data_IF_834364158954
#
_entry.id   IF_834364158954
#
_cell.length_a   1.000
_cell.length_b   1.000
_cell.length_c   1.000
_cell.angle_alpha   90.00
_cell.angle_beta   90.00
_cell.angle_gamma   90.00
#
_symmetry.space_group_name_H-M   'P 1'
#
loop_
_entity.id
_entity.type
_entity.pdbx_description
1 polymer ?
#
# COMPACT_ATOMS: atom_id res chain seq x y z
N UNK A 1 -5.33 -41.17 10.17
CA UNK A 1 -5.60 -40.09 11.60
C UNK A 1 -4.86 -39.29 12.26
N UNK A 2 -5.84 -37.76 11.98
CA UNK A 2 -5.24 -36.46 12.76
C UNK A 2 -5.61 -35.65 12.41
N UNK A 3 -6.97 -35.00 12.72
CA UNK A 3 -7.55 -33.63 12.00
C UNK A 3 -6.95 -32.58 12.93
N UNK A 4 -6.81 -31.71 12.18
CA UNK A 4 -6.74 -30.34 12.61
C UNK A 4 -8.06 -29.03 12.39
N UNK A 5 -8.49 -28.86 13.27
CA UNK A 5 -10.08 -28.28 13.60
C UNK A 5 -10.12 -26.89 13.22
N UNK A 6 -11.17 -26.34 12.28
CA UNK A 6 -11.92 -24.94 12.14
C UNK A 6 -11.80 -24.31 13.36
N UNK A 7 -11.31 -23.23 13.45
CA UNK A 7 -11.66 -21.95 14.28
C UNK A 7 -12.33 -20.95 13.83
N UNK A 8 -13.69 -20.85 13.76
CA UNK A 8 -14.79 -20.03 13.34
C UNK A 8 -15.13 -19.57 15.00
N UNK A 9 -14.50 -18.11 14.49
CA UNK A 9 -14.88 -16.85 16.42
C UNK A 9 -15.94 -15.75 15.75
N UNK A 10 -16.84 -16.44 16.31
CA UNK A 10 -18.38 -15.11 16.03
C UNK A 10 -18.13 -14.39 17.58
N UNK A 11 -18.36 -13.17 17.30
CA UNK A 11 -18.73 -12.29 18.30
C UNK A 11 -19.56 -10.95 17.70
N UNK A 12 -20.49 -11.88 18.40
CA UNK A 12 -21.72 -10.91 18.23
C UNK A 12 -21.81 -9.58 19.43
N UNK A 13 -22.55 -8.54 19.27
CA UNK A 13 -23.24 -7.75 20.08
C UNK A 13 -22.53 -6.24 20.98
N UNK A 14 -22.97 -5.62 20.33
CA UNK A 14 -23.24 -4.89 21.19
C UNK A 14 -24.06 -3.23 20.47
N UNK A 15 -25.34 -3.58 20.65
CA UNK A 15 -25.94 -2.22 19.99
C UNK A 15 -25.99 -1.50 21.11
N UNK A 16 -25.50 0.16 21.26
CA UNK A 16 -26.44 1.49 22.05
C UNK A 16 -26.45 2.39 21.01
N UNK A 17 -28.05 2.53 21.27
CA UNK A 17 -28.98 3.45 20.80
C UNK A 17 -28.55 4.93 21.59
N UNK A 18 -28.29 6.09 21.37
CA UNK A 18 -28.69 6.73 21.87
C UNK A 18 -29.18 7.82 20.92
N UNK A 19 -30.63 8.36 21.36
CA UNK A 19 -31.23 9.26 20.24
C UNK A 19 -31.63 10.32 20.91
N UNK A 20 -31.65 11.30 20.19
CA UNK A 20 -32.60 12.74 19.95
C UNK A 20 -32.12 13.57 20.98
N UNK A 21 -31.90 14.52 20.71
CA UNK A 21 -32.54 16.05 21.61
C UNK A 21 -32.86 17.28 20.73
N UNK A 22 -33.50 17.64 19.58
CA UNK A 22 -34.50 18.60 19.68
C UNK A 22 -34.59 19.42 20.51
N UNK A 23 -33.89 21.36 20.16
CA UNK A 23 -34.30 22.12 20.33
C UNK A 23 -34.66 23.30 19.34
N UNK A 24 -36.01 23.43 19.16
CA UNK A 24 -36.34 24.37 18.47
C UNK A 24 -36.89 25.31 19.38
N UNK A 25 -36.27 26.85 18.99
CA UNK A 25 -36.82 28.02 20.35
C UNK A 25 -36.46 28.90 18.77
N UNK A 26 -37.78 28.77 18.41
CA UNK A 26 -39.00 30.41 17.68
C UNK A 26 -38.57 31.48 18.89
N UNK A 27 -38.50 32.51 18.67
CA UNK A 27 -39.21 33.91 19.44
C UNK A 27 -38.84 34.89 18.28
N UNK A 28 -39.95 35.70 18.11
CA UNK A 28 -40.41 37.07 17.85
C UNK A 28 -39.95 37.78 18.30
N UNK A 29 -39.57 39.17 17.37
CA UNK A 29 -39.54 40.62 18.05
C UNK A 29 -39.39 41.34 17.13
N UNK A 30 -40.44 42.17 16.62
CA UNK A 30 -40.06 42.95 15.67
C UNK A 30 -39.56 44.36 16.84
N UNK A 31 -39.18 45.37 16.95
CA UNK A 31 -39.08 46.78 17.16
C UNK A 31 -38.15 47.75 16.15
N UNK A 32 -38.80 48.69 15.63
CA UNK A 32 -38.58 49.82 15.10
C UNK A 32 -37.34 50.55 15.47
N UNK A 33 -36.91 51.15 14.03
CA UNK A 33 -35.90 52.40 14.02
C UNK A 33 -36.32 53.55 14.67
N UNK A 34 -35.07 54.33 14.98
CA UNK A 34 -35.02 55.54 14.49
C UNK A 34 -33.61 56.28 13.81
N UNK A 35 -33.57 56.69 12.72
CA UNK A 35 -32.60 57.68 12.35
C UNK A 35 -31.61 58.33 13.23
N UNK A 36 -30.62 59.03 13.56
CA UNK A 36 -29.42 59.50 13.86
C UNK A 36 -28.92 59.62 13.19
N UNK A 37 -28.58 60.90 11.86
CA UNK A 37 -26.88 61.16 11.00
C UNK A 37 -26.21 61.55 11.81
N UNK A 38 -25.15 61.59 12.13
CA UNK A 38 -24.01 62.16 12.66
C UNK A 38 -22.36 61.22 12.48
N UNK A 39 -21.92 61.77 11.30
CA UNK A 39 -20.90 62.39 11.37
C UNK A 39 -19.46 61.90 12.59
N UNK A 40 -18.32 61.50 11.25
CA UNK A 40 -16.89 61.67 12.02
C UNK A 40 -15.87 60.27 12.23
N UNK A 41 -14.92 60.62 11.76
CA UNK A 41 -13.49 60.05 12.51
C UNK A 41 -13.30 58.35 11.74
N UNK A 42 -12.86 58.19 11.17
CA UNK A 42 -12.35 56.41 10.65
C UNK A 42 -11.35 55.78 11.70
N UNK A 43 -11.95 54.59 11.66
CA UNK A 43 -10.73 53.64 11.49
C UNK A 43 -10.72 52.35 10.40
N UNK A 44 -9.76 52.47 9.89
CA UNK A 44 -9.12 51.65 8.75
C UNK A 44 -8.69 50.30 9.72
N UNK A 45 -9.97 49.86 9.99
CA UNK A 45 -9.75 48.40 10.65
C UNK A 45 -9.61 47.52 9.49
N UNK A 46 -8.52 47.42 8.79
CA UNK A 46 -8.36 46.14 8.17
C UNK A 46 -9.12 44.35 8.17
N UNK A 47 -9.59 44.27 7.54
CA UNK A 47 -10.35 42.97 7.33
C UNK A 47 -9.15 42.21 6.89
N UNK A 48 -8.35 41.68 7.83
CA UNK A 48 -7.79 40.40 7.94
C UNK A 48 -8.42 39.32 7.86
N UNK A 49 -9.13 38.52 6.39
CA UNK A 49 -9.51 37.83 5.94
C UNK A 49 -8.79 36.57 6.34
N UNK A 50 -8.62 36.30 7.40
CA UNK A 50 -7.84 34.57 7.74
C UNK A 50 -8.39 34.07 6.67
N UNK A 51 -7.39 33.95 5.27
CA UNK A 51 -7.68 32.69 4.55
C UNK A 51 -7.34 31.83 5.68
N UNK A 52 -8.12 30.61 5.10
CA UNK A 52 -7.16 29.26 5.78
C UNK A 52 -6.25 29.41 5.06
N UNK A 53 -5.26 29.27 5.67
CA UNK A 53 -3.93 28.71 5.68
C UNK A 53 -4.27 27.01 5.43
N UNK A 54 -4.22 26.70 3.33
CA UNK A 54 -4.37 26.16 3.47
C UNK A 54 -3.17 25.03 4.44
N UNK A 55 -3.22 24.03 4.85
CA UNK A 55 -2.40 23.25 5.92
C UNK A 55 -1.37 22.46 4.62
N UNK A 56 -0.56 22.62 4.20
CA UNK A 56 0.41 22.64 3.48
C UNK A 56 0.59 21.08 3.76
N UNK A 57 0.11 20.18 2.87
CA UNK A 57 -0.28 18.98 3.26
C UNK A 57 1.59 18.30 3.42
N UNK A 58 2.33 17.69 4.47
CA UNK A 58 3.57 17.26 4.65
C UNK A 58 4.35 16.92 2.95
N UNK A 59 5.00 16.72 2.83
CA UNK A 59 5.66 16.30 1.45
C UNK A 59 5.65 14.57 1.30
N UNK A 60 5.01 14.25 0.32
CA UNK A 60 5.14 12.57 0.07
C UNK A 60 6.51 12.24 0.15
N UNK A 61 6.20 10.95 1.30
CA UNK A 61 7.53 10.18 1.60
C UNK A 61 8.49 9.81 0.46
N UNK A 62 9.92 10.17 1.00
CA UNK A 62 10.76 10.05 -0.42
C UNK A 62 11.43 8.34 0.45
N UNK A 63 11.94 7.90 -0.80
CA UNK A 63 12.90 6.80 -0.95
C UNK A 63 14.42 7.43 -1.02
N UNK A 64 15.16 6.27 -0.19
CA UNK A 64 16.20 6.26 -0.17
C UNK A 64 16.83 5.99 -1.32
N UNK A 65 18.04 6.64 -1.65
CA UNK A 65 18.64 6.77 -2.83
C UNK A 65 19.99 6.09 -2.66
N UNK A 66 20.76 5.57 -1.60
CA UNK A 66 21.58 4.87 -0.93
C UNK A 66 21.62 3.81 -0.32
N UNK A 67 21.40 2.54 -1.09
CA UNK A 67 21.16 1.41 -0.80
C UNK A 67 20.91 0.75 -1.89
N UNK A 68 21.16 -0.69 -1.47
CA UNK A 68 21.00 -2.19 -2.45
C UNK A 68 19.95 -2.27 -2.82
N UNK A 69 19.72 -2.01 -4.30
CA UNK A 69 18.66 -2.35 -4.68
C UNK A 69 17.96 -3.17 -6.29
N UNK A 70 17.35 -4.01 -6.36
CA UNK A 70 17.81 -4.96 -7.41
C UNK A 70 17.33 -3.99 -9.33
N UNK A 71 17.69 -4.12 -10.04
CA UNK A 71 17.48 -3.31 -11.43
C UNK A 71 16.19 -3.68 -11.84
N UNK A 72 14.89 -3.34 -12.83
CA UNK A 72 13.96 -3.67 -12.73
C UNK A 72 14.31 -4.60 -14.23
N UNK A 73 15.23 -4.48 -15.03
CA UNK A 73 15.40 -5.91 -15.44
C UNK A 73 15.75 -7.21 -14.92
N UNK A 74 16.66 -6.83 -13.90
CA UNK A 74 16.33 -7.93 -12.70
C UNK A 74 15.29 -8.68 -12.62
N UNK A 75 14.70 -8.04 -12.16
CA UNK A 75 13.52 -8.35 -11.50
C UNK A 75 12.30 -8.66 -12.93
N UNK A 76 11.95 -7.91 -13.56
CA UNK A 76 11.58 -8.74 -14.98
C UNK A 76 12.44 -10.41 -15.39
N UNK A 77 13.47 -10.17 -15.27
CA UNK A 77 14.18 -11.48 -15.07
C UNK A 77 13.43 -12.75 -15.00
N UNK A 78 14.02 -12.42 -13.87
CA UNK A 78 13.24 -13.46 -12.33
C UNK A 78 11.95 -13.77 -12.35
N UNK A 79 10.87 -12.55 -12.96
CA UNK A 79 9.43 -13.22 -13.16
C UNK A 79 9.33 -14.07 -13.97
N UNK A 80 10.02 -14.33 -15.15
CA UNK A 80 10.19 -15.21 -16.66
C UNK A 80 10.80 -16.45 -15.63
N UNK A 81 11.09 -16.62 -14.59
CA UNK A 81 12.25 -17.66 -13.92
C UNK A 81 13.53 -17.64 -14.94
N UNK A 82 13.68 -16.51 -15.29
CA UNK A 82 15.37 -16.10 -15.95
C UNK A 82 16.26 -15.97 -14.34
N UNK A 83 17.66 -16.01 -14.72
CA UNK A 83 18.80 -15.86 -13.66
C UNK A 83 19.07 -14.51 -13.81
N UNK A 84 19.07 -13.84 -12.55
CA UNK A 84 18.97 -11.97 -12.70
C UNK A 84 20.69 -11.99 -12.87
N UNK A 85 20.88 -10.52 -13.71
CA UNK A 85 22.63 -10.07 -13.27
C UNK A 85 23.05 -9.96 -11.98
N UNK A 86 22.31 -9.60 -11.45
CA UNK A 86 22.84 -8.79 -9.80
C UNK A 86 22.25 -10.11 -8.77
N UNK A 87 23.63 -10.67 -7.75
CA UNK A 87 23.13 -11.53 -7.31
C UNK A 87 23.01 -10.80 -5.71
N UNK A 88 21.82 -11.93 -5.66
CA UNK A 88 20.54 -11.56 -4.10
C UNK A 88 19.01 -10.79 -4.76
N UNK A 89 19.36 -11.29 -6.28
CA UNK A 89 17.45 -10.03 -6.85
C UNK A 89 16.78 -10.89 -6.38
N UNK A 90 17.31 -12.81 -6.70
CA UNK A 90 15.74 -13.81 -6.36
C UNK A 90 16.23 -14.49 -5.16
N UNK A 91 15.88 -15.35 -4.48
CA UNK A 91 15.84 -16.14 -3.30
C UNK A 91 15.14 -17.87 -4.20
N UNK A 92 16.26 -18.74 -3.57
CA UNK A 92 15.64 -20.00 -3.58
C UNK A 92 14.33 -20.29 -3.04
N UNK A 93 14.43 -19.00 -1.69
CA UNK A 93 13.11 -19.65 -0.62
C UNK A 93 12.13 -19.33 -0.72
N UNK A 94 11.93 -18.32 -1.94
CA UNK A 94 10.97 -17.29 -2.14
C UNK A 94 10.85 -17.34 -3.86
N UNK A 95 9.26 -17.74 -4.35
CA UNK A 95 8.57 -17.70 -5.46
C UNK A 95 8.64 -16.28 -6.16
N UNK A 96 8.91 -16.21 -7.58
CA UNK A 96 8.65 -15.14 -8.51
C UNK A 96 8.23 -15.29 -9.11
N UNK A 97 8.65 -16.53 -10.41
CA UNK A 97 8.04 -16.82 -10.95
C UNK A 97 6.44 -16.50 -11.13
N UNK A 98 6.18 -15.81 -12.48
CA UNK A 98 5.24 -15.75 -12.75
C UNK A 98 4.16 -16.54 -13.69
N UNK A 99 2.88 -16.74 -13.55
CA UNK A 99 2.46 -17.20 -14.64
C UNK A 99 1.59 -16.79 -15.72
N UNK A 100 1.21 -17.00 -17.02
CA UNK A 100 0.27 -15.99 -17.99
C UNK A 100 -0.69 -15.25 -17.68
N UNK A 101 -1.44 -15.36 -16.43
CA UNK A 101 -2.17 -14.93 -15.76
C UNK A 101 -2.36 -14.11 -14.43
N UNK A 102 -1.14 -14.58 -13.79
CA UNK A 102 -0.69 -13.43 -13.28
C UNK A 102 0.07 -12.22 -13.55
N UNK A 103 0.89 -12.42 -15.10
CA UNK A 103 1.90 -12.06 -15.69
C UNK A 103 0.64 -10.57 -15.85
N UNK A 104 -0.19 -11.19 -16.74
CA UNK A 104 -1.17 -10.21 -16.73
C UNK A 104 -1.75 -9.27 -16.15
N UNK A 105 -1.86 -9.59 -15.03
CA UNK A 105 -1.99 -8.61 -13.64
C UNK A 105 -1.20 -7.92 -13.10
N UNK A 106 0.05 -8.74 -13.40
CA UNK A 106 1.64 -7.63 -13.26
C UNK A 106 1.55 -6.64 -14.14
N UNK A 107 1.66 -7.03 -15.82
CA UNK A 107 1.25 -5.96 -16.03
C UNK A 107 0.27 -4.60 -15.99
N UNK A 108 -1.04 -4.95 -15.92
CA UNK A 108 -1.63 -4.35 -15.46
C UNK A 108 -1.64 -3.30 -14.12
N UNK A 109 -0.90 -4.11 -12.97
CA UNK A 109 -0.61 -3.76 -11.77
C UNK A 109 0.49 -2.54 -12.03
N UNK A 110 1.61 -2.48 -12.85
CA UNK A 110 2.43 -1.27 -13.02
C UNK A 110 1.91 -0.39 -13.95
N UNK A 111 1.05 -0.52 -14.85
CA UNK A 111 0.26 0.58 -15.06
C UNK A 111 -0.64 1.19 -14.10
N UNK A 112 -1.23 0.65 -13.32
CA UNK A 112 -2.00 0.86 -12.79
C UNK A 112 -2.39 1.73 -11.11
N UNK A 113 -0.36 1.07 -10.67
CA UNK A 113 -0.10 1.42 -9.87
C UNK A 113 0.03 0.99 -8.36
N UNK A 114 -1.14 -0.47 -8.47
CA UNK A 114 -1.24 -1.23 -7.46
C UNK A 114 -1.50 -2.44 -7.77
N UNK A 115 -1.78 -3.83 -7.16
CA UNK A 115 -1.82 -5.27 -7.48
C UNK A 115 -3.42 -5.30 -7.04
N UNK A 116 -4.24 -6.06 -8.14
CA UNK A 116 -5.58 -6.71 -7.12
C UNK A 116 -4.83 -8.37 -7.31
N UNK A 117 -5.74 -8.85 -6.02
CA UNK A 117 -5.44 -10.09 -5.71
C UNK A 117 -6.48 -10.37 -5.13
N UNK A 118 -7.25 -11.71 -5.60
CA UNK A 118 -7.92 -12.51 -4.69
C UNK A 118 -7.81 -13.31 -3.77
N UNK A 119 -8.04 -12.79 -2.24
CA UNK A 119 -7.58 -13.82 -0.58
C UNK A 119 -6.23 -12.86 -0.65
N UNK A 120 -5.24 -13.37 -0.24
CA UNK A 120 -3.88 -13.40 -0.17
C UNK A 120 -2.84 -13.50 -1.29
N UNK A 121 -3.58 -13.86 -2.57
CA UNK A 121 -2.80 -14.43 -3.27
C UNK A 121 -1.65 -15.56 -3.44
N UNK A 122 -2.25 -16.08 -2.37
CA UNK A 122 -1.61 -17.49 -2.32
C UNK A 122 -1.49 -18.52 -3.14
N UNK A 123 -0.97 -19.50 -3.90
CA UNK A 123 -1.22 -20.98 -4.28
C UNK A 123 -1.33 -21.88 -2.81
N UNK A 124 -2.11 -22.42 -3.41
CA UNK A 124 -2.04 -23.93 -2.86
C UNK A 124 -0.91 -24.88 -3.50
N UNK A 125 -1.05 -24.82 -5.02
CA UNK A 125 -0.49 -25.49 -5.65
C UNK A 125 1.09 -25.63 -5.52
N UNK A 126 2.04 -24.33 -4.65
CA UNK A 126 3.19 -24.21 -4.50
C UNK A 126 3.40 -23.59 -3.27
N UNK A 127 2.48 -23.66 -1.84
CA UNK A 127 2.42 -22.74 -1.12
C UNK A 127 3.31 -21.47 -1.23
N UNK A 128 2.66 -20.45 -1.99
CA UNK A 128 3.64 -19.63 -2.74
C UNK A 128 2.78 -18.38 -3.00
N UNK A 129 3.29 -16.86 -3.13
CA UNK A 129 2.32 -15.78 -3.90
C UNK A 129 3.96 -14.93 -4.86
N UNK A 130 3.53 -15.74 -5.81
CA UNK A 130 4.92 -14.73 -6.55
C UNK A 130 4.94 -13.44 -7.39
N UNK A 131 3.33 -13.15 -7.80
CA UNK A 131 2.86 -11.92 -7.72
C UNK A 131 3.05 -10.90 -7.25
N UNK A 132 2.62 -10.97 -6.03
CA UNK A 132 2.80 -10.03 -4.38
C UNK A 132 4.30 -9.62 -4.41
N UNK A 133 5.46 -10.94 -4.06
CA UNK A 133 6.35 -10.87 -4.31
C UNK A 133 7.30 -10.18 -5.08
N UNK A 134 7.07 -10.57 -6.64
CA UNK A 134 7.71 -9.77 -8.45
C UNK A 134 7.04 -8.61 -7.82
N UNK A 135 6.15 -8.02 -7.55
CA UNK A 135 5.29 -6.95 -7.72
C UNK A 135 5.82 -5.87 -6.49
N UNK A 136 6.06 -6.21 -4.93
CA UNK A 136 7.18 -5.74 -4.41
C UNK A 136 8.37 -5.33 -4.67
N UNK A 137 8.97 -6.70 -5.21
CA UNK A 137 10.52 -6.43 -5.80
C UNK A 137 10.77 -5.09 -7.10
N UNK A 138 9.45 -5.14 -7.84
CA UNK A 138 9.61 -4.01 -8.50
C UNK A 138 9.00 -2.90 -7.99
N UNK A 139 8.77 -2.97 -6.81
CA UNK A 139 8.12 -1.28 -6.23
C UNK A 139 9.21 -1.04 -5.57
N UNK A 140 10.25 -1.67 -4.98
CA UNK A 140 11.50 -1.67 -4.43
C UNK A 140 12.65 -1.30 -5.20
N UNK A 141 12.86 -1.73 -6.77
CA UNK A 141 13.90 -1.59 -7.84
C UNK A 141 13.70 0.05 -8.26
N UNK A 142 12.21 0.70 -8.08
CA UNK A 142 11.71 2.28 -7.85
C UNK A 142 11.41 3.32 -7.16
N UNK A 143 12.03 2.59 -6.61
CA UNK A 143 11.98 3.31 -4.40
C UNK A 143 10.59 3.99 -4.83
N UNK A 144 9.78 2.99 -4.66
CA UNK A 144 8.04 3.48 -3.99
C UNK A 144 7.73 2.44 -3.77
N UNK A 145 6.46 2.96 -2.93
CA UNK A 145 5.45 2.06 -2.26
C UNK A 145 5.12 0.82 -2.72
N UNK A 146 4.56 0.25 -2.25
CA UNK A 146 4.02 -1.32 -2.75
C UNK A 146 2.20 -1.12 -2.70
N UNK A 147 1.15 -0.60 -3.49
CA UNK A 147 0.12 -1.73 -2.67
C UNK A 147 -0.73 -2.39 -3.49
N UNK A 148 -1.64 -2.83 -2.65
CA UNK A 148 -2.08 -4.43 -2.71
C UNK A 148 -3.85 -4.20 -2.48
N UNK A 149 -3.99 -4.54 -3.68
CA UNK A 149 -5.65 -4.46 -2.96
C UNK A 149 -6.34 -6.44 -3.11
N UNK A 150 -6.52 -6.44 -1.37
CA UNK A 150 -6.95 -8.14 -1.88
C UNK A 150 -8.35 -7.98 -2.09
N UNK A 151 -8.44 -8.89 -2.96
CA UNK A 151 -10.46 -9.18 -2.33
C UNK A 151 -10.97 -10.46 -1.69
N UNK A 152 -11.34 -10.02 -0.50
CA UNK A 152 -12.66 -10.44 -0.15
C UNK A 152 -13.53 -10.71 -0.56
N UNK A 153 -14.54 -11.91 0.58
CA UNK A 153 -15.86 -11.97 -0.03
C UNK A 153 -16.75 -10.85 -0.07
N UNK A 154 -16.38 -10.30 1.64
CA UNK A 154 -17.44 -9.17 2.05
C UNK A 154 -16.50 -7.64 1.95
N UNK A 155 -15.51 -8.21 2.30
CA UNK A 155 -14.86 -6.66 2.30
C UNK A 155 -13.44 -6.54 1.88
N UNK A 156 -13.36 -5.38 0.76
CA UNK A 156 -11.79 -5.75 0.64
C UNK A 156 -10.81 -4.99 1.46
N UNK A 157 -10.00 -5.78 1.13
CA UNK A 157 -8.41 -5.19 2.35
C UNK A 157 -7.42 -4.36 1.11
N UNK A 158 -7.11 -3.06 1.70
CA UNK A 158 -5.84 -2.19 0.82
C UNK A 158 -4.82 -2.22 1.54
N UNK A 159 -3.84 -2.75 1.59
CA UNK A 159 -2.43 -3.11 1.93
C UNK A 159 -1.05 -1.98 1.28
N UNK A 160 -0.64 -0.95 2.47
CA UNK A 160 0.26 -0.06 1.61
C UNK A 160 1.24 -0.36 2.73
N UNK A 161 2.34 -1.24 1.35
CA UNK A 161 4.17 -1.64 2.11
C UNK A 161 5.06 -0.69 2.02
N UNK A 162 5.26 0.05 3.15
CA UNK A 162 6.30 1.25 2.82
C UNK A 162 7.46 0.99 3.09
N UNK A 163 7.57 -0.60 3.03
CA UNK A 163 9.54 -1.64 2.99
C UNK A 163 9.64 -0.81 1.85
N UNK A 164 9.18 -0.45 0.52
CA UNK A 164 10.51 -0.42 -0.38
C UNK A 164 10.82 0.94 -0.51
N UNK A 165 10.41 1.67 0.21
CA UNK A 165 11.12 3.11 0.54
C UNK A 165 12.54 3.21 1.51
N UNK A 166 12.34 2.13 2.28
CA UNK A 166 14.13 2.04 2.71
C UNK A 166 14.27 2.90 3.33
N UNK A 167 13.65 3.16 4.31
CA UNK A 167 13.31 4.23 5.49
C UNK A 167 12.81 4.20 6.87
N UNK A 168 13.45 2.99 7.67
CA UNK A 168 12.98 2.53 8.85
C UNK A 168 12.54 3.54 9.88
N UNK A 169 13.69 4.45 9.94
CA UNK A 169 13.37 5.46 10.96
C UNK A 169 12.06 6.27 10.66
N UNK A 170 11.78 6.36 9.22
CA UNK A 170 10.79 7.47 8.57
C UNK A 170 9.38 6.89 8.48
N UNK A 171 9.01 5.48 8.57
CA UNK A 171 8.20 4.44 8.21
C UNK A 171 6.63 5.26 8.69
N UNK A 172 7.02 5.78 10.49
CA UNK A 172 5.87 6.00 11.42
C UNK A 172 5.78 7.66 10.42
N UNK A 173 6.42 8.49 10.07
CA UNK A 173 5.93 9.99 9.00
C UNK A 173 5.50 9.32 7.87
N UNK A 174 6.13 8.53 7.10
CA UNK A 174 5.01 8.20 6.07
C UNK A 174 3.80 7.63 6.15
N UNK A 175 3.52 6.81 7.54
CA UNK A 175 2.20 6.07 7.66
C UNK A 175 1.11 7.13 8.19
N UNK A 176 1.69 7.91 9.00
CA UNK A 176 1.26 9.27 9.21
C UNK A 176 0.65 10.08 7.74
N UNK A 177 1.52 10.40 6.92
CA UNK A 177 1.03 10.98 6.07
C UNK A 177 0.50 10.14 4.90
N UNK A 178 0.30 9.02 4.87
CA UNK A 178 -0.62 8.77 4.06
C UNK A 178 -2.05 8.30 5.02
N UNK A 179 -2.18 8.46 6.08
CA UNK A 179 -3.41 8.19 7.06
C UNK A 179 -4.08 9.44 7.73
N UNK A 180 -3.28 11.01 7.02
CA UNK A 180 -3.71 12.36 6.82
C UNK A 180 -4.35 12.77 5.57
N UNK A 181 -4.35 11.72 4.37
CA UNK A 181 -5.12 12.05 3.28
C UNK A 181 -6.39 12.12 3.50
N UNK A 182 -7.19 12.91 3.08
CA UNK A 182 -8.57 12.57 2.96
C UNK A 182 -9.36 11.59 2.04
N UNK A 183 -10.16 10.84 2.94
CA UNK A 183 -10.80 9.49 2.27
C UNK A 183 -9.84 8.33 2.93
N UNK A 184 -9.01 8.58 3.65
CA UNK A 184 -7.90 7.56 4.26
C UNK A 184 -8.12 6.92 6.19
N UNK A 185 -9.18 7.24 6.49
CA UNK A 185 -9.68 7.33 7.50
C UNK A 185 -9.47 5.67 7.80
N UNK A 186 -9.33 5.58 8.99
CA UNK A 186 -9.61 3.85 10.13
C UNK A 186 -8.80 3.05 9.04
N UNK A 187 -7.03 3.92 8.55
CA UNK A 187 -5.79 2.64 8.35
C UNK A 187 -5.36 2.34 9.68
N UNK A 188 -5.39 1.14 9.76
CA UNK A 188 -4.40 0.50 10.46
C UNK A 188 -2.77 0.22 10.28
N UNK A 189 -2.13 0.61 11.11
CA UNK A 189 -0.44 0.47 10.83
C UNK A 189 0.12 -1.29 11.42
N UNK A 190 0.47 -1.61 10.85
CA UNK A 190 1.21 -2.71 11.45
C UNK A 190 2.68 -2.96 10.89
N UNK A 191 3.58 -4.15 10.95
CA UNK A 191 4.90 -3.93 11.04
C UNK A 191 5.16 -5.36 11.25
N UNK A 192 5.26 -6.21 10.15
CA UNK A 192 5.75 -7.65 10.40
C UNK A 192 7.31 -7.89 10.87
N UNK A 193 7.37 -8.53 11.97
CA UNK A 193 8.19 -9.39 12.40
C UNK A 193 8.70 -10.61 11.81
N UNK A 194 9.50 -10.68 10.76
CA UNK A 194 10.44 -11.91 10.46
C UNK A 194 10.71 -13.05 11.27
N UNK A 195 9.57 -13.43 11.81
CA UNK A 195 9.85 -14.79 12.87
C UNK A 195 8.37 -14.47 14.49
N UNK A 196 7.55 -15.40 13.87
CA UNK A 196 6.93 -15.79 14.96
C UNK A 196 5.87 -15.41 15.82
N UNK A 197 4.82 -14.98 16.10
CA UNK A 197 3.60 -15.18 16.69
C UNK A 197 3.82 -13.80 17.96
N UNK A 198 4.22 -12.90 18.02
CA UNK A 198 3.82 -12.01 18.64
C UNK A 198 2.97 -10.81 18.19
N UNK A 199 1.48 -10.33 19.00
CA UNK A 199 0.99 -9.54 19.07
C UNK A 199 1.55 -8.62 20.25
N UNK A 200 2.49 -7.83 19.61
CA UNK A 200 3.01 -6.61 20.57
C UNK A 200 2.66 -5.31 19.88
N UNK A 201 2.45 -4.08 20.34
CA UNK A 201 2.15 -3.12 19.76
C UNK A 201 2.94 -2.56 18.89
N UNK A 202 2.45 -1.90 17.86
CA UNK A 202 3.32 -0.86 16.80
C UNK A 202 4.53 0.31 17.27
N UNK A 203 4.70 0.24 18.58
CA UNK A 203 5.79 1.10 19.18
C UNK A 203 7.08 0.43 19.20
N UNK A 204 7.10 -0.73 20.32
CA UNK A 204 7.96 -2.03 19.83
C UNK A 204 8.24 -2.14 18.26
N UNK A 205 7.30 -2.39 17.57
CA UNK A 205 7.73 -3.10 16.22
C UNK A 205 8.61 -2.01 15.30
N UNK A 206 8.37 -0.55 15.86
CA UNK A 206 8.79 0.32 14.62
C UNK A 206 10.39 0.56 15.44
N UNK A 207 10.53 0.19 16.87
CA UNK A 207 11.61 0.20 17.27
C UNK A 207 12.73 -1.08 16.87
N UNK A 208 12.31 -1.77 16.80
CA UNK A 208 12.84 -2.97 16.57
C UNK A 208 13.37 -2.87 15.27
N UNK A 209 12.49 -2.57 13.85
CA UNK A 209 12.39 -2.24 12.38
C UNK A 209 13.80 -0.76 12.55
N UNK A 210 13.99 0.75 13.19
CA UNK A 210 15.18 1.33 13.60
C UNK A 210 16.17 0.45 13.68
N UNK A 211 16.31 -0.45 14.26
CA UNK A 211 17.42 -0.72 14.70
C UNK A 211 18.21 -1.86 14.02
N UNK A 212 17.31 -2.08 12.46
CA UNK A 212 17.74 -2.38 11.54
C UNK A 212 17.97 -1.84 10.12
N UNK A 213 18.08 -0.44 9.97
CA UNK A 213 18.58 0.19 9.26
C UNK A 213 19.51 -0.43 8.11
N UNK A 214 20.67 -0.91 8.74
CA UNK A 214 21.56 -1.60 8.00
C UNK A 214 20.92 -2.68 6.81
N UNK A 215 19.93 -3.62 7.59
CA UNK A 215 19.66 -4.70 6.64
C UNK A 215 18.73 -3.77 5.49
N UNK A 216 17.99 -2.67 5.90
CA UNK A 216 16.66 -2.05 4.69
C UNK A 216 18.10 -1.29 3.90
N UNK A 217 19.56 -1.49 3.81
CA UNK A 217 20.51 -0.97 3.29
C UNK A 217 20.92 -1.85 2.50
N UNK A 218 21.34 -2.78 2.57
CA UNK A 218 21.56 -3.87 2.07
C UNK A 218 21.39 -5.18 1.64
N UNK A 219 19.86 -5.21 2.43
CA UNK A 219 19.50 -6.88 2.13
C UNK A 219 18.61 -6.31 1.07
N UNK A 220 18.40 -7.88 -0.20
CA UNK A 220 17.26 -7.46 -0.71
C UNK A 220 15.60 -7.32 -0.28
N UNK A 221 14.41 -6.83 -0.73
CA UNK A 221 13.41 -7.03 -0.49
C UNK A 221 12.85 -7.63 0.66
N UNK A 222 12.96 -9.12 0.05
CA UNK A 222 12.41 -10.00 0.49
C UNK A 222 12.65 -10.69 1.31
N UNK A 223 13.45 -10.50 1.78
CA UNK A 223 14.38 -10.66 3.50
C UNK A 223 13.73 -9.67 4.32
N UNK A 224 13.42 -8.50 4.40
CA UNK A 224 13.17 -7.18 4.62
C UNK A 224 11.41 -7.66 5.49
N UNK A 225 11.29 -7.28 6.55
CA UNK A 225 10.21 -7.28 7.18
C UNK A 225 9.21 -6.07 6.18
N UNK A 226 7.54 -6.33 6.30
CA UNK A 226 7.06 -4.77 5.63
C UNK A 226 6.44 -4.39 7.17
N UNK A 227 6.34 -3.05 6.68
CA UNK A 227 5.58 -1.73 7.20
C UNK A 227 4.63 -1.54 6.94
N UNK A 228 3.62 -1.67 6.84
CA UNK A 228 2.13 -1.81 6.03
C UNK A 228 1.32 -0.90 6.76
N UNK A 229 0.02 0.21 5.96
CA UNK A 229 -0.75 0.53 6.32
C UNK A 229 -2.47 -0.27 5.76
N UNK A 230 -2.96 -0.75 6.70
CA UNK A 230 -3.93 -1.51 5.96
C UNK A 230 -5.23 -0.85 6.40
N UNK A 231 -6.39 -1.00 5.16
CA UNK A 231 -7.70 -0.25 5.84
C UNK A 231 -8.81 -1.80 5.26
N UNK A 232 -9.58 -1.63 5.75
CA UNK A 232 -10.66 -2.61 5.25
C UNK A 232 -12.15 -1.28 4.96
N UNK A 233 -12.19 -2.20 3.71
CA UNK A 233 -13.66 -0.96 2.62
C UNK A 233 -14.25 -2.23 1.91
N UNK A 234 -15.50 -1.58 1.87
CA UNK A 234 -16.14 -2.11 0.23
C UNK A 234 -15.36 -2.13 -0.59
N UNK A 235 -15.92 -3.12 -1.69
CA UNK A 235 -15.14 -3.17 -2.80
C UNK A 235 -15.13 -1.67 -3.51
N UNK A 236 -16.14 -0.89 -3.65
CA UNK A 236 -15.88 0.50 -4.53
C UNK A 236 -14.88 1.52 -4.04
N UNK A 237 -15.11 1.34 -2.83
CA UNK A 237 -14.16 2.43 -1.72
C UNK A 237 -12.74 1.85 -2.00
N UNK A 238 -12.60 0.39 -1.41
CA UNK A 238 -11.56 0.05 -1.49
C UNK A 238 -10.37 0.51 -3.10
N UNK A 239 -11.22 0.54 -4.36
CA UNK A 239 -10.83 0.24 -5.40
C UNK A 239 -10.61 2.00 -5.46
N UNK A 240 -11.11 2.98 -5.51
CA UNK A 240 -11.02 4.05 -4.90
C UNK A 240 -9.78 4.84 -4.78
N UNK A 241 -9.57 3.96 -2.80
CA UNK A 241 -8.79 4.54 -1.90
C UNK A 241 -7.63 3.90 -2.66
N UNK A 242 -7.31 2.56 -2.94
CA UNK A 242 -6.06 2.40 -3.55
C UNK A 242 -5.93 2.87 -4.77
N UNK A 243 -6.25 3.45 -6.25
CA UNK A 243 -6.29 4.16 -6.94
C UNK A 243 -5.91 6.05 -6.82
N UNK A 244 -6.51 6.57 -5.69
CA UNK A 244 -6.04 7.28 -5.09
C UNK A 244 -4.51 7.29 -3.99
N UNK A 245 -3.95 6.50 -3.44
CA UNK A 245 -3.03 6.24 -3.26
C UNK A 245 -1.86 5.91 -4.24
N UNK A 246 -2.27 5.70 -5.28
CA UNK A 246 -1.29 5.26 -6.48
C UNK A 246 -0.93 6.35 -7.09
N UNK A 247 -1.95 7.71 -7.00
CA UNK A 247 -1.58 8.87 -7.89
C UNK A 247 -0.93 9.53 -6.96
N UNK A 248 -0.89 9.63 -5.45
CA UNK A 248 -0.76 10.58 -4.62
C UNK A 248 0.95 9.92 -4.53
N UNK A 249 1.43 8.80 -4.26
CA UNK A 249 2.60 8.26 -4.30
C UNK A 249 3.41 7.91 -5.24
N UNK A 250 2.74 8.37 -6.49
CA UNK A 250 2.97 8.13 -8.15
C UNK A 250 3.82 6.15 -8.25
N UNK A 251 2.89 5.47 -7.87
CA UNK A 251 3.52 4.01 -7.69
C UNK A 251 2.79 3.29 -9.38
N UNK A 252 2.51 4.45 -10.19
CA UNK A 252 2.23 3.55 -11.32
C UNK A 252 3.52 4.32 -12.47
N UNK A 253 4.36 3.61 -13.32
CA UNK A 253 4.67 3.99 -14.06
C UNK A 253 4.16 5.30 -15.24
N UNK A 254 4.47 6.50 -14.76
CA UNK A 254 4.48 7.55 -15.32
C UNK A 254 5.22 7.54 -17.06
N UNK A 255 4.17 7.58 -18.29
CA UNK A 255 4.60 7.39 -19.28
C UNK A 255 3.51 6.25 -20.40
N UNK A 256 2.99 5.59 -19.67
CA UNK A 256 2.07 4.77 -20.79
C UNK A 256 0.62 5.36 -20.10
N UNK A 257 0.50 6.22 -21.20
CA UNK A 257 -0.74 6.28 -22.56
C UNK A 257 -0.88 5.14 -22.79
N UNK A 258 -1.94 4.21 -22.18
CA UNK A 258 -2.46 3.04 -21.92
C UNK A 258 -2.58 3.06 -23.77
N UNK A 259 -1.48 2.67 -24.33
CA UNK A 259 -1.47 2.35 -25.99
C UNK A 259 -2.94 1.25 -25.99
N UNK A 260 -3.82 1.60 -26.65
CA UNK A 260 -4.89 1.20 -26.46
C UNK A 260 -4.54 -0.15 -27.89
N UNK A 261 -3.86 -0.61 -27.24
CA UNK A 261 -3.44 -1.74 -28.64
C UNK A 261 -2.84 -2.95 -27.80
N UNK A 262 -3.32 -4.23 -27.57
CA UNK A 262 -2.90 -5.13 -27.15
C UNK A 262 -1.50 -5.36 -27.93
N UNK A 263 -0.68 -4.94 -27.60
CA UNK A 263 0.86 -5.53 -28.38
C UNK A 263 1.01 -6.58 -27.18
N UNK A 264 0.58 -7.58 -28.44
CA UNK A 264 0.85 -8.94 -28.07
C UNK A 264 2.48 -8.95 -27.26
N UNK A 265 2.41 -9.20 -26.04
CA UNK A 265 3.74 -9.20 -25.54
C UNK A 265 4.52 -9.84 -26.53
N UNK A 266 5.37 -10.02 -27.00
CA UNK A 266 6.41 -10.34 -27.62
C UNK A 266 6.42 -12.29 -26.89
N UNK A 267 5.97 -12.71 -27.39
CA UNK A 267 5.73 -14.10 -26.60
C UNK A 267 6.71 -14.32 -26.07
N UNK A 268 5.93 -14.26 -24.01
CA UNK A 268 7.04 -14.63 -23.76
C UNK A 268 8.30 -15.61 -23.78
N UNK A 269 9.55 -16.01 -23.39
CA UNK A 269 10.74 -16.56 -24.30
C UNK A 269 10.00 -18.02 -23.83
N UNK A 270 10.10 -18.84 -25.02
CA UNK A 270 9.89 -19.81 -24.91
C UNK A 270 10.51 -21.07 -24.15
N UNK A 271 10.35 -20.77 -22.35
CA UNK A 271 11.40 -21.67 -21.64
C UNK A 271 10.69 -22.83 -22.31
N UNK A 272 11.49 -23.75 -22.98
CA UNK A 272 10.73 -25.42 -22.93
C UNK A 272 10.62 -26.11 -21.16
N UNK A 273 9.61 -26.80 -20.88
CA UNK A 273 10.11 -27.04 -19.92
C UNK A 273 11.06 -28.28 -19.85
N UNK A 274 11.80 -28.05 -18.97
CA UNK A 274 12.82 -28.50 -18.94
C UNK A 274 12.25 -30.41 -18.78
N UNK A 275 12.94 -31.22 -19.78
CA UNK A 275 13.06 -32.73 -19.57
C UNK A 275 13.42 -33.33 -17.98
N UNK A 276 12.40 -33.91 -17.92
CA UNK A 276 12.89 -34.85 -16.33
C UNK A 276 13.48 -34.15 -15.39
N UNK A 277 12.89 -32.87 -14.51
CA UNK A 277 12.50 -32.89 -13.04
C UNK A 277 11.42 -33.08 -12.61
N UNK A 278 11.17 -33.58 -11.80
CA UNK A 278 10.17 -34.58 -10.96
C UNK A 278 10.91 -34.37 -9.82
N UNK A 279 10.49 -33.61 -8.98
CA UNK A 279 11.04 -32.24 -7.95
C UNK A 279 11.82 -31.17 -8.29
N UNK A 280 11.26 -29.78 -7.92
CA UNK A 280 11.64 -28.72 -8.19
C UNK A 280 13.34 -28.49 -7.35
N UNK A 281 14.43 -28.13 -8.91
CA UNK A 281 15.55 -28.03 -8.45
C UNK A 281 15.96 -26.96 -8.89
N UNK A 282 16.32 -25.95 -8.43
CA UNK A 282 16.76 -24.58 -8.34
C UNK A 282 18.26 -24.52 -9.08
N UNK A 283 17.80 -24.09 -10.22
CA UNK A 283 18.97 -23.54 -11.37
C UNK A 283 19.45 -22.42 -11.20
N UNK A 284 20.11 -21.23 -10.35
CA UNK A 284 20.63 -20.19 -10.01
C UNK A 284 22.59 -20.44 -9.36
N UNK A 285 23.01 -21.00 -10.19
CA UNK A 285 24.73 -20.54 -9.78
C UNK A 285 24.64 -19.04 -9.99
#
# INVERSE_FOLDING_TARGET
MLCFAAGLCVVAGLVQHLARSSVCASLSGAETVPSMTGMLAGWAGGDTFLSPLACASAPPPLAEKQCWRPTIDDVDRISWGRPAKRKGTGSRGQPHRLNDAERTLYDLARSKGFVEVAGSGWRSQRADAPLVNTFRSWCDARGVAAIFLHKGSDVDQVVLDLSPLRRPAEFANAAAWALGQEGTEGGQVEASESGDGGEEGGGEALEFLSQRVDDFLKEPIHRLPMYTVTWLRPRPEAKALAKQLAALLATGQSGSTAKKGRVKSLGGPNIKPGKSRRHGGYGIG
#
